data_IF_749765969338
#
_entry.id   IF_749765969338
#
_cell.length_a   1.000
_cell.length_b   1.000
_cell.length_c   1.000
_cell.angle_alpha   90.00
_cell.angle_beta   90.00
_cell.angle_gamma   90.00
#
_symmetry.space_group_name_H-M   'P 1'
#
loop_
_entity.id
_entity.type
_entity.pdbx_description
1 polymer ?
#
# COMPACT_ATOMS: atom_id res chain seq x y z
N UNK A 1 -19.15 20.33 -21.69
CA UNK A 1 -18.50 20.51 -20.45
C UNK A 1 -18.56 18.79 -19.73
N UNK A 2 -18.04 18.09 -19.49
CA UNK A 2 -17.87 16.58 -19.35
C UNK A 2 -18.72 16.23 -18.27
N UNK A 3 -19.72 14.63 -19.08
CA UNK A 3 -20.22 14.08 -17.69
C UNK A 3 -19.33 13.76 -17.01
N UNK A 4 -18.26 13.07 -17.35
CA UNK A 4 -17.32 12.91 -15.94
C UNK A 4 -16.93 13.54 -15.33
N UNK A 5 -16.48 15.21 -15.32
CA UNK A 5 -16.62 16.13 -14.20
C UNK A 5 -17.77 16.59 -13.68
N UNK A 6 -18.84 16.18 -13.48
CA UNK A 6 -20.26 16.11 -13.10
C UNK A 6 -19.89 14.86 -12.26
N UNK A 7 -19.45 13.93 -12.67
CA UNK A 7 -19.53 12.59 -11.81
C UNK A 7 -18.78 12.60 -10.40
N UNK A 8 -17.68 13.01 -10.93
CA UNK A 8 -16.77 13.57 -9.92
C UNK A 8 -17.06 14.79 -9.17
N UNK A 9 -17.59 15.63 -9.56
CA UNK A 9 -18.53 16.74 -8.35
C UNK A 9 -19.28 15.94 -7.71
N UNK A 10 -20.63 15.28 -8.21
CA UNK A 10 -21.37 14.69 -7.25
C UNK A 10 -20.53 13.48 -6.08
N UNK A 11 -19.70 13.16 -6.58
CA UNK A 11 -18.90 11.74 -5.73
C UNK A 11 -17.72 12.60 -4.45
N UNK A 12 -17.31 13.90 -4.87
CA UNK A 12 -16.83 15.05 -3.84
C UNK A 12 -18.09 15.42 -2.82
N UNK A 13 -18.81 15.95 -3.32
CA UNK A 13 -20.08 16.03 -2.35
C UNK A 13 -20.51 14.99 -1.47
N UNK A 14 -20.81 13.58 -2.11
CA UNK A 14 -21.22 12.23 -1.30
C UNK A 14 -20.42 12.26 -0.11
N UNK A 15 -18.88 12.22 -0.20
CA UNK A 15 -17.60 12.16 0.34
C UNK A 15 -17.76 13.08 1.20
N UNK A 16 -18.25 14.36 1.15
CA UNK A 16 -18.22 15.45 2.04
C UNK A 16 -19.44 15.23 3.14
N UNK A 17 -20.58 14.85 2.30
CA UNK A 17 -21.58 14.45 2.73
C UNK A 17 -21.40 13.28 4.04
N UNK A 18 -21.00 12.30 4.05
CA UNK A 18 -20.47 10.95 4.74
C UNK A 18 -19.26 11.83 5.66
N UNK A 19 -18.24 12.42 5.59
CA UNK A 19 -17.56 12.76 6.84
C UNK A 19 -18.27 13.71 7.73
N UNK A 20 -19.45 14.47 7.40
CA UNK A 20 -20.10 15.04 8.22
C UNK A 20 -21.07 14.53 9.26
N UNK A 21 -21.45 13.13 8.96
CA UNK A 21 -22.74 12.30 9.22
C UNK A 21 -22.55 11.29 10.41
N UNK A 22 -20.98 10.43 10.35
CA UNK A 22 -21.37 9.88 11.67
C UNK A 22 -20.03 9.82 12.24
N UNK A 23 -20.04 9.94 13.53
CA UNK A 23 -18.68 9.62 14.10
C UNK A 23 -17.45 10.56 14.35
N UNK A 24 -17.62 11.38 15.24
CA UNK A 24 -16.34 11.63 16.29
C UNK A 24 -16.12 10.60 17.01
N UNK A 25 -14.85 10.95 17.32
CA UNK A 25 -13.68 9.87 18.63
C UNK A 25 -13.83 8.33 18.38
N UNK A 26 -12.59 7.94 17.53
CA UNK A 26 -11.70 7.21 17.96
C UNK A 26 -10.30 7.27 16.91
N UNK A 27 -9.90 8.92 18.09
CA UNK A 27 -8.32 9.13 17.84
C UNK A 27 -7.96 8.41 19.03
N UNK A 28 -6.50 7.60 19.10
CA UNK A 28 -5.84 7.94 20.19
C UNK A 28 -6.22 7.45 21.68
N UNK A 29 -5.75 5.52 21.76
CA UNK A 29 -5.91 5.39 22.87
C UNK A 29 -4.47 3.85 22.47
N UNK A 30 -3.54 4.03 21.67
CA UNK A 30 -2.71 2.54 21.73
C UNK A 30 -1.89 3.60 21.66
N UNK A 31 -1.05 4.14 22.63
CA UNK A 31 0.77 4.59 22.71
C UNK A 31 0.28 5.31 24.26
N UNK A 32 0.74 4.41 25.17
CA UNK A 32 1.16 5.28 26.31
C UNK A 32 1.19 3.70 27.34
N UNK A 33 1.84 2.97 27.52
CA UNK A 33 2.06 2.15 28.65
C UNK A 33 3.16 0.84 27.81
N UNK A 34 4.10 1.35 28.10
CA UNK A 34 5.17 0.47 27.39
C UNK A 34 6.56 1.21 28.01
N UNK A 35 6.53 1.27 29.16
CA UNK A 35 7.34 1.19 30.39
C UNK A 35 7.69 0.54 31.56
N UNK A 36 8.74 -0.26 32.04
CA UNK A 36 8.51 -0.72 33.30
C UNK A 36 7.61 -2.09 33.78
N UNK A 37 8.56 -3.14 34.06
CA UNK A 37 8.31 -4.46 35.05
C UNK A 37 8.54 -5.66 34.88
N UNK A 38 9.75 -6.47 34.72
CA UNK A 38 10.09 -7.76 35.23
C UNK A 38 8.99 -8.67 35.64
N UNK A 39 8.88 -9.94 34.74
CA UNK A 39 8.23 -10.95 35.01
C UNK A 39 9.36 -11.70 36.69
N UNK A 40 8.42 -11.47 37.79
CA UNK A 40 8.55 -12.76 38.75
C UNK A 40 7.49 -13.30 39.56
N UNK A 41 6.88 -14.54 39.24
CA UNK A 41 5.90 -15.79 39.55
C UNK A 41 5.34 -15.46 41.09
N UNK A 42 4.01 -15.38 41.34
CA UNK A 42 3.52 -16.19 42.20
C UNK A 42 2.42 -16.87 42.12
N UNK A 43 2.30 -18.40 42.28
CA UNK A 43 1.35 -19.08 42.32
C UNK A 43 -0.05 -18.78 42.28
N UNK A 44 -1.29 -19.02 42.53
CA UNK A 44 -2.41 -19.64 43.21
C UNK A 44 -3.44 -19.99 42.27
N UNK A 45 -3.68 -20.93 42.39
CA UNK A 45 -4.33 -21.52 41.29
C UNK A 45 -5.78 -20.27 40.97
N UNK A 46 -6.58 -20.51 39.58
CA UNK A 46 -7.30 -20.65 39.05
C UNK A 46 -7.72 -21.50 37.72
N UNK A 47 -8.27 -22.45 38.46
CA UNK A 47 -8.67 -23.59 36.36
C UNK A 47 -9.83 -22.51 35.69
N UNK A 48 -9.16 -21.73 34.70
CA UNK A 48 -10.19 -21.75 33.98
C UNK A 48 -9.57 -22.40 32.79
N UNK A 49 -9.69 -23.45 31.95
CA UNK A 49 -9.59 -23.82 30.77
C UNK A 49 -10.53 -22.96 29.74
N UNK A 50 -9.86 -22.19 29.27
CA UNK A 50 -10.45 -21.54 27.85
C UNK A 50 -8.86 -21.16 27.21
N UNK A 51 -8.32 -22.31 26.24
CA UNK A 51 -6.98 -21.56 25.36
C UNK A 51 -8.15 -21.04 23.89
N UNK A 52 -8.60 -19.76 24.37
CA UNK A 52 -8.91 -19.20 23.01
C UNK A 52 -7.31 -18.53 22.59
N UNK A 53 -7.05 -19.39 21.79
CA UNK A 53 -5.98 -19.25 21.06
C UNK A 53 -6.07 -18.26 19.98
N UNK A 54 -5.95 -16.65 20.05
CA UNK A 54 -6.29 -16.16 19.68
C UNK A 54 -5.15 -16.30 17.92
N UNK A 55 -5.44 -16.86 17.08
CA UNK A 55 -4.92 -17.31 15.95
C UNK A 55 -4.14 -16.30 15.45
N UNK A 56 -2.98 -15.79 15.87
CA UNK A 56 -1.52 -14.24 15.06
C UNK A 56 -2.04 -14.80 13.57
N UNK A 57 -2.56 -14.06 13.16
CA UNK A 57 -2.39 -13.44 11.45
C UNK A 57 -1.18 -13.17 11.31
N UNK A 58 -0.58 -14.08 10.39
CA UNK A 58 0.68 -13.55 10.26
C UNK A 58 0.55 -12.73 8.92
N UNK A 59 0.56 -12.07 9.08
CA UNK A 59 0.59 -10.31 7.84
C UNK A 59 1.84 -11.02 6.91
N UNK A 60 1.48 -10.96 6.23
CA UNK A 60 2.77 -10.76 4.95
C UNK A 60 3.72 -9.42 5.12
N UNK A 61 4.62 -9.82 5.48
CA UNK A 61 6.05 -8.66 5.45
C UNK A 61 6.72 -8.83 4.20
N UNK A 62 7.12 -8.30 2.62
CA UNK A 62 7.94 -8.54 1.79
C UNK A 62 9.53 -7.89 2.50
N UNK A 63 10.72 -8.91 2.31
CA UNK A 63 11.57 -8.74 2.69
C UNK A 63 12.23 -7.81 2.04
N UNK A 64 13.33 -7.28 2.70
CA UNK A 64 13.87 -6.19 1.81
C UNK A 64 15.41 -7.20 0.69
N UNK A 65 15.45 -6.50 -0.05
CA UNK A 65 16.08 -6.71 -0.87
C UNK A 65 17.13 -5.62 -1.59
N UNK A 66 18.77 -6.64 -1.98
CA UNK A 66 19.55 -5.71 -2.79
C UNK A 66 19.05 -4.91 -3.74
N UNK A 67 17.83 -4.67 -4.32
CA UNK A 67 17.38 -4.02 -5.76
C UNK A 67 16.71 -2.74 -4.94
N UNK A 68 16.66 -2.27 -3.68
CA UNK A 68 15.51 -1.35 -2.70
C UNK A 68 14.57 -1.30 -3.90
N UNK A 69 13.91 -1.91 -4.37
CA UNK A 69 12.40 -1.74 -5.11
C UNK A 69 11.67 -0.75 -3.73
N UNK A 70 11.38 0.57 -4.39
CA UNK A 70 9.76 1.42 -3.36
C UNK A 70 9.13 0.95 -3.22
N UNK A 71 8.41 -0.08 -3.42
CA UNK A 71 7.40 -1.08 -3.01
C UNK A 71 7.74 -1.92 -1.44
N UNK A 72 8.98 -1.98 -1.77
CA UNK A 72 9.47 -2.66 -0.48
C UNK A 72 9.30 -1.52 1.00
N UNK A 73 9.30 -0.85 0.37
CA UNK A 73 8.91 0.34 1.56
C UNK A 73 7.28 0.89 1.59
N UNK A 74 6.63 0.76 0.62
CA UNK A 74 5.35 1.41 0.74
C UNK A 74 4.56 0.25 0.80
N UNK A 75 4.80 -1.08 0.91
CA UNK A 75 4.19 -2.63 1.40
C UNK A 75 2.84 -2.19 2.28
N UNK A 76 2.83 -1.80 2.95
CA UNK A 76 1.87 -0.98 4.27
C UNK A 76 0.72 -0.56 3.83
N UNK A 77 0.98 0.53 2.72
CA UNK A 77 -0.23 1.10 2.58
C UNK A 77 -0.55 1.07 0.78
N UNK A 78 -1.51 -0.09 0.69
CA UNK A 78 -2.00 -0.60 -1.09
C UNK A 78 -2.06 0.59 -1.91
N UNK A 79 -2.41 1.50 -1.26
CA UNK A 79 -2.47 3.21 -2.08
C UNK A 79 -1.57 3.92 -2.73
N UNK A 80 -0.32 3.90 -1.45
CA UNK A 80 0.82 4.10 -1.52
C UNK A 80 1.71 3.86 -2.41
N UNK A 81 1.88 2.30 -2.77
CA UNK A 81 2.45 1.65 -3.36
C UNK A 81 1.65 1.35 -4.75
N UNK A 82 0.13 1.41 -5.21
CA UNK A 82 0.09 1.72 -6.12
C UNK A 82 0.00 3.00 -7.08
N UNK A 83 -0.04 4.07 -5.98
CA UNK A 83 0.75 5.55 -6.52
C UNK A 83 2.01 5.53 -7.65
N UNK A 84 2.87 4.87 -6.37
CA UNK A 84 4.25 5.01 -6.89
C UNK A 84 4.51 4.03 -7.88
N UNK A 85 3.79 2.72 -8.34
CA UNK A 85 3.58 2.50 -9.98
C UNK A 85 3.23 3.24 -10.89
N UNK A 86 2.48 4.31 -10.65
CA UNK A 86 1.84 5.34 -11.69
C UNK A 86 2.89 6.34 -11.93
N UNK A 87 4.02 6.42 -11.16
CA UNK A 87 4.96 7.35 -11.22
C UNK A 87 5.74 7.26 -11.50
N UNK A 88 6.36 5.50 -12.04
CA UNK A 88 6.78 4.66 -12.55
C UNK A 88 6.83 4.50 -13.99
N UNK A 89 5.40 4.73 -14.64
CA UNK A 89 5.37 4.59 -15.82
C UNK A 89 6.09 5.85 -16.81
N UNK A 90 6.70 4.88 -17.52
CA UNK A 90 7.43 5.44 -18.55
C UNK A 90 8.43 6.56 -18.16
N UNK A 91 8.82 6.73 -16.74
CA UNK A 91 9.94 7.52 -16.10
C UNK A 91 11.00 6.93 -15.54
N UNK A 92 12.15 7.29 -15.36
CA UNK A 92 12.94 6.59 -14.47
C UNK A 92 12.90 7.22 -13.54
N UNK A 93 13.48 5.59 -12.44
CA UNK A 93 13.23 5.86 -11.16
C UNK A 93 14.06 6.95 -10.56
N UNK A 94 14.98 7.53 -11.01
CA UNK A 94 15.93 8.47 -10.53
C UNK A 94 15.28 10.07 -10.06
N UNK A 95 14.23 9.88 -11.30
CA UNK A 95 13.14 11.31 -11.44
C UNK A 95 12.25 11.19 -10.65
N UNK A 96 11.43 9.60 -10.86
CA UNK A 96 10.05 9.51 -10.56
C UNK A 96 10.20 9.08 -8.23
N UNK A 97 11.21 9.05 -8.22
CA UNK A 97 11.02 8.57 -6.33
C UNK A 97 11.32 10.02 -5.83
N UNK A 98 11.89 10.95 -6.38
CA UNK A 98 12.27 12.16 -5.42
C UNK A 98 10.84 12.50 -5.14
N UNK A 99 10.05 12.39 -6.81
CA UNK A 99 9.29 13.46 -6.63
C UNK A 99 7.93 12.53 -6.24
N UNK A 100 8.00 11.57 -6.11
CA UNK A 100 6.82 10.85 -5.16
C UNK A 100 6.87 10.91 -3.65
N UNK A 101 7.66 11.13 -3.21
CA UNK A 101 8.33 11.34 -1.70
C UNK A 101 7.77 12.78 -1.47
N UNK A 102 7.85 13.77 -2.78
CA UNK A 102 7.59 15.75 -2.75
C UNK A 102 5.62 15.31 -2.55
N UNK A 103 5.47 14.79 -3.38
CA UNK A 103 3.89 14.38 -3.80
C UNK A 103 3.16 13.68 -2.40
N UNK A 104 4.10 12.57 -1.58
CA UNK A 104 3.48 12.02 -0.52
C UNK A 104 3.31 12.96 0.69
N UNK A 105 4.27 13.44 1.04
CA UNK A 105 4.69 14.63 2.26
C UNK A 105 3.16 15.51 1.56
N UNK A 106 2.97 16.12 0.47
CA UNK A 106 1.78 17.01 0.67
C UNK A 106 0.29 16.39 0.31
N UNK A 107 0.43 15.20 0.18
CA UNK A 107 -0.75 14.00 -0.05
C UNK A 107 -1.02 13.18 0.42
N UNK A 108 -0.46 12.35 1.53
CA UNK A 108 0.09 10.86 2.00
C UNK A 108 -1.45 9.91 1.80
N UNK A 109 -2.68 10.04 1.59
CA UNK A 109 -3.82 9.78 1.38
C UNK A 109 -4.83 9.60 0.27
N UNK A 110 -5.79 8.54 0.03
CA UNK A 110 -6.15 9.09 -1.14
C UNK A 110 -7.46 9.87 -1.56
N UNK A 111 -8.00 10.07 0.02
CA UNK A 111 -9.37 10.76 0.52
C UNK A 111 -7.85 12.33 0.12
N UNK A 112 -6.79 12.95 0.27
CA UNK A 112 -6.26 14.10 0.96
C UNK A 112 -6.10 14.50 -0.96
N UNK A 113 -6.07 13.65 -1.76
CA UNK A 113 -5.47 13.53 -3.02
C UNK A 113 -7.10 13.85 -3.91
N UNK A 114 -8.23 13.21 -3.55
CA UNK A 114 -9.49 13.36 -4.03
C UNK A 114 -10.20 15.05 -3.67
N UNK A 115 -9.34 15.47 -2.18
CA UNK A 115 -9.81 16.91 -1.55
C UNK A 115 -8.97 18.00 -2.14
N UNK A 116 -7.50 17.70 -3.06
CA UNK A 116 -6.77 18.66 -3.85
C UNK A 116 -7.26 19.16 -4.94
N UNK A 117 -6.40 20.26 -4.94
CA UNK A 117 -6.93 21.29 -6.40
C UNK A 117 -5.93 20.62 -7.39
N UNK A 118 -6.93 20.37 -8.45
CA UNK A 118 -6.07 19.88 -9.86
C UNK A 118 -4.87 20.49 -10.32
N UNK A 119 -4.90 21.71 -10.06
CA UNK A 119 -3.74 22.44 -10.59
C UNK A 119 -2.75 22.23 -9.69
N UNK A 120 -2.39 22.07 -8.04
CA UNK A 120 -1.59 22.10 -7.08
C UNK A 120 -1.22 20.73 -8.20
N UNK A 121 -1.81 19.57 -8.21
CA UNK A 121 -1.57 18.42 -8.66
C UNK A 121 -0.76 18.27 -9.81
N UNK A 122 -1.02 18.73 -10.61
CA UNK A 122 -0.40 19.20 -12.30
C UNK A 122 0.86 19.57 -11.93
N UNK A 123 1.15 21.00 -11.01
CA UNK A 123 2.62 21.74 -10.75
C UNK A 123 3.42 20.86 -10.02
N UNK A 124 2.95 19.72 -9.01
CA UNK A 124 4.00 18.66 -8.37
C UNK A 124 4.25 18.07 -9.10
N UNK A 125 3.33 17.85 -10.29
CA UNK A 125 3.77 16.09 -11.63
C UNK A 125 4.76 16.70 -12.77
N UNK A 126 4.49 18.53 -12.60
CA UNK A 126 5.51 18.88 -13.82
C UNK A 126 6.61 18.54 -14.25
N UNK A 127 7.43 18.30 -13.60
CA UNK A 127 9.06 18.00 -14.08
C UNK A 127 9.22 16.35 -14.49
N UNK A 128 8.45 15.37 -14.61
CA UNK A 128 8.24 14.43 -14.69
C UNK A 128 7.68 13.89 -16.28
N UNK A 129 7.26 15.44 -16.77
CA UNK A 129 6.28 15.52 -18.10
C UNK A 129 5.02 14.55 -17.77
N UNK A 130 4.06 14.72 -19.27
CA UNK A 130 2.87 14.35 -19.06
C UNK A 130 1.59 14.28 -17.72
N UNK A 131 2.53 15.45 -17.24
CA UNK A 131 1.46 15.70 -15.85
C UNK A 131 0.23 15.98 -15.52
N UNK A 132 -0.44 16.55 -16.56
CA UNK A 132 -1.61 16.82 -16.90
C UNK A 132 -2.82 15.48 -16.81
N UNK A 133 -2.41 14.69 -18.03
CA UNK A 133 -2.82 13.04 -17.82
C UNK A 133 -2.81 12.48 -17.03
N UNK A 134 -1.51 12.51 -16.33
CA UNK A 134 -0.92 11.87 -15.10
C UNK A 134 -1.69 12.22 -13.54
N UNK A 135 -2.25 14.10 -13.31
CA UNK A 135 -2.65 14.31 -12.35
C UNK A 135 -4.16 13.85 -12.17
N UNK A 136 -4.59 13.73 -13.61
CA UNK A 136 -6.26 13.35 -13.75
C UNK A 136 -6.10 11.35 -13.20
N UNK A 137 -5.53 10.76 -13.94
CA UNK A 137 -5.30 9.45 -13.62
C UNK A 137 -4.79 9.31 -11.97
N UNK A 138 -3.96 10.36 -11.34
CA UNK A 138 -4.30 9.52 -9.68
C UNK A 138 -5.20 10.05 -9.12
N UNK A 139 -6.17 11.30 -9.37
CA UNK A 139 -7.14 11.81 -8.84
C UNK A 139 -8.00 10.50 -9.27
N UNK A 140 -8.52 9.78 -10.47
CA UNK A 140 -9.85 9.10 -10.98
C UNK A 140 -9.04 8.04 -10.18
N UNK A 141 -7.52 7.60 -10.02
CA UNK A 141 -7.20 5.95 -9.52
C UNK A 141 -7.59 6.51 -7.41
N UNK A 142 -7.32 7.25 -6.92
CA UNK A 142 -7.49 7.42 -6.03
C UNK A 142 -9.78 7.96 -5.08
N UNK A 143 -10.15 8.31 -6.18
CA UNK A 143 -11.59 8.78 -6.06
C UNK A 143 -12.15 6.97 -6.15
N UNK A 144 -11.40 5.73 -7.43
CA UNK A 144 -12.24 4.43 -7.42
C UNK A 144 -11.52 3.54 -6.58
N UNK A 145 -10.32 3.82 -5.77
CA UNK A 145 -10.14 3.37 -4.69
C UNK A 145 -10.77 3.03 -3.66
N UNK A 146 -11.35 4.59 -3.34
CA UNK A 146 -12.25 4.67 -2.33
C UNK A 146 -13.63 4.33 -2.48
N UNK A 147 -14.02 3.96 -3.53
CA UNK A 147 -15.55 3.66 -3.52
C UNK A 147 -15.70 2.02 -3.22
N UNK A 148 -14.61 1.68 -3.52
CA UNK A 148 -13.94 0.41 -2.77
C UNK A 148 -14.53 -0.98 -3.62
N UNK A 149 -14.99 -0.25 -5.10
CA UNK A 149 -16.02 -1.50 -6.30
C UNK A 149 -14.83 -1.69 -7.21
N UNK A 150 -13.46 -2.57 -6.56
CA UNK A 150 -12.59 -2.69 -7.04
C UNK A 150 -12.29 -4.60 -6.98
N UNK A 151 -12.24 -5.38 -7.91
CA UNK A 151 -11.41 -6.61 -7.76
C UNK A 151 -10.08 -6.91 -7.55
N UNK A 152 -9.55 -6.43 -8.14
CA UNK A 152 -8.21 -6.49 -8.71
C UNK A 152 -7.65 -5.26 -8.45
N UNK A 153 -6.77 -4.38 -8.29
CA UNK A 153 -5.55 -3.32 -8.50
C UNK A 153 -5.93 -2.74 -10.24
N UNK A 154 -5.84 -3.72 -10.99
CA UNK A 154 -5.68 -3.68 -12.47
C UNK A 154 -7.70 -3.21 -12.88
N UNK A 155 -8.46 -3.26 -12.25
CA UNK A 155 -9.71 -2.82 -12.22
C UNK A 155 -9.31 -0.98 -12.05
N UNK A 156 -8.76 -0.49 -11.49
CA UNK A 156 -8.14 1.18 -11.25
C UNK A 156 -7.89 1.73 -12.02
N UNK A 157 -8.47 2.85 -12.38
CA UNK A 157 -7.45 3.42 -13.57
C UNK A 157 -6.03 3.66 -13.35
N UNK A 158 -5.77 3.88 -14.27
CA UNK A 158 -4.27 3.89 -14.69
C UNK A 158 -3.25 2.87 -14.20
N UNK A 159 -3.86 1.67 -13.51
CA UNK A 159 -2.99 0.31 -12.94
C UNK A 159 -3.05 -0.30 -14.32
N UNK A 160 -2.09 -0.86 -14.77
CA UNK A 160 -1.83 -1.70 -15.41
C UNK A 160 -1.12 -3.28 -14.37
N UNK A 161 -0.92 -3.76 -15.72
CA UNK A 161 -0.35 -5.51 -15.14
C UNK A 161 0.77 -5.32 -14.02
N UNK A 162 1.68 -4.47 -14.23
CA UNK A 162 2.76 -3.78 -13.51
C UNK A 162 2.07 -3.47 -11.50
N UNK A 163 1.52 -2.29 -11.80
CA UNK A 163 1.09 -2.26 -10.62
C UNK A 163 0.30 -3.59 -9.90
N UNK A 164 -0.71 -4.08 -10.54
CA UNK A 164 -1.47 -5.47 -10.53
C UNK A 164 -0.77 -6.69 -9.72
N UNK A 165 0.61 -6.89 -10.98
CA UNK A 165 1.80 -7.58 -10.25
C UNK A 165 2.58 -7.11 -9.05
N UNK A 166 2.91 -5.78 -9.01
CA UNK A 166 3.25 -4.99 -7.91
C UNK A 166 2.42 -4.99 -6.30
N UNK A 167 1.24 -5.46 -6.78
CA UNK A 167 0.27 -5.36 -4.83
C UNK A 167 0.41 -6.64 -4.92
N UNK A 168 -0.02 -7.89 -6.10
CA UNK A 168 0.07 -8.97 -5.57
C UNK A 168 1.46 -9.82 -4.76
N UNK A 169 2.62 -8.96 -5.03
CA UNK A 169 3.68 -9.65 -4.43
C UNK A 169 3.89 -8.87 -3.12
N UNK A 170 3.81 -7.51 -2.81
CA UNK A 170 4.15 -6.92 -1.90
C UNK A 170 3.14 -6.26 -1.00
N UNK A 171 1.80 -6.57 -1.50
CA UNK A 171 1.03 -6.51 -0.22
C UNK A 171 -0.03 -7.43 0.13
N UNK A 172 -0.27 -8.19 -1.32
CA UNK A 172 -0.62 -9.93 -0.51
C UNK A 172 0.10 -11.25 -0.50
N UNK A 173 1.28 -11.11 -0.54
CA UNK A 173 2.33 -11.59 -0.53
C UNK A 173 2.02 -13.20 -1.92
N UNK A 174 1.02 -12.81 -2.72
CA UNK A 174 0.79 -14.35 -3.76
C UNK A 174 2.15 -13.82 -4.54
N UNK A 175 3.30 -13.77 -4.81
CA UNK A 175 4.30 -13.47 -5.22
C UNK A 175 4.32 -14.93 -6.09
N UNK A 176 4.34 -16.48 -5.50
CA UNK A 176 4.45 -17.49 -6.23
C UNK A 176 3.35 -17.84 -7.52
N UNK A 177 2.49 -16.60 -7.36
CA UNK A 177 1.15 -16.85 -8.63
C UNK A 177 1.45 -15.89 -9.35
N UNK A 178 2.22 -15.16 -9.47
CA UNK A 178 2.34 -13.85 -10.39
C UNK A 178 4.01 -13.81 -11.04
N UNK A 179 3.53 -13.81 -12.30
CA UNK A 179 4.31 -13.83 -13.78
C UNK A 179 4.71 -12.33 -14.22
N UNK A 180 5.75 -11.78 -13.92
CA UNK A 180 6.10 -10.56 -14.07
C UNK A 180 6.83 -10.07 -15.31
N UNK A 181 6.26 -9.20 -16.18
CA UNK A 181 7.04 -8.65 -17.34
C UNK A 181 8.04 -7.78 -16.97
N UNK A 182 7.84 -6.90 -16.13
CA UNK A 182 9.17 -5.95 -15.13
C UNK A 182 9.73 -6.58 -14.86
N UNK A 183 11.38 -5.89 -15.47
CA UNK A 183 12.54 -6.89 -15.22
C UNK A 183 13.02 -6.58 -13.42
N UNK A 184 12.64 -5.90 -13.18
CA UNK A 184 12.81 -5.42 -11.15
C UNK A 184 12.23 -6.31 -10.72
N UNK A 185 10.87 -6.43 -10.79
CA UNK A 185 9.53 -7.48 -9.82
C UNK A 185 10.60 -8.79 -10.60
N UNK A 186 10.97 -9.37 -11.48
CA UNK A 186 10.93 -10.68 -11.74
C UNK A 186 12.38 -10.66 -10.67
N UNK A 187 13.59 -10.26 -10.89
CA UNK A 187 14.71 -10.27 -9.84
C UNK A 187 14.00 -10.25 -8.59
N UNK A 188 13.50 -9.46 -8.37
CA UNK A 188 12.47 -9.27 -6.51
C UNK A 188 12.15 -10.97 -6.79
N UNK A 189 11.28 -11.52 -7.18
CA UNK A 189 10.52 -12.84 -7.20
C UNK A 189 11.98 -13.93 -7.02
N UNK A 190 13.21 -14.08 -8.12
CA UNK A 190 14.20 -14.33 -7.77
C UNK A 190 14.77 -14.54 -6.71
N UNK A 191 15.25 -13.47 -6.22
CA UNK A 191 15.47 -13.34 -4.64
C UNK A 191 14.28 -13.91 -3.44
N UNK A 192 13.34 -13.43 -3.86
CA UNK A 192 12.37 -14.37 -2.85
C UNK A 192 12.47 -16.24 -3.30
N UNK A 193 12.49 -16.53 -3.87
CA UNK A 193 12.59 -18.17 -4.21
C UNK A 193 14.31 -18.68 -3.61
N UNK A 194 15.28 -18.25 -3.93
CA UNK A 194 16.64 -17.69 -3.38
C UNK A 194 16.09 -17.83 -1.50
N UNK A 195 15.66 -17.32 -0.99
CA UNK A 195 15.56 -16.75 0.32
C UNK A 195 14.72 -18.18 0.69
N UNK A 196 13.36 -18.21 0.44
CA UNK A 196 12.61 -19.27 0.37
C UNK A 196 13.01 -20.86 0.38
N UNK A 197 13.91 -21.27 -0.67
CA UNK A 197 14.44 -22.32 -0.32
C UNK A 197 15.07 -22.74 0.27
N UNK A 198 16.21 -21.58 0.34
CA UNK A 198 17.09 -21.85 1.50
C UNK A 198 16.56 -22.03 2.86
N UNK A 199 15.41 -21.31 3.44
CA UNK A 199 14.95 -21.75 4.41
C UNK A 199 14.12 -22.98 4.70
N UNK A 200 14.13 -23.78 3.50
CA UNK A 200 13.38 -24.93 3.31
C UNK A 200 14.36 -26.00 4.17
N UNK A 201 15.75 -25.98 3.10
CA UNK A 201 16.90 -26.70 3.73
C UNK A 201 17.49 -26.52 5.15
N UNK A 202 17.70 -25.69 5.50
CA UNK A 202 17.66 -25.13 7.49
C UNK A 202 17.01 -25.83 7.84
N UNK A 203 15.76 -25.81 8.03
CA UNK A 203 14.58 -26.54 8.99
C UNK A 203 14.63 -27.77 9.25
N UNK A 204 14.90 -28.53 7.86
CA UNK A 204 14.96 -29.92 7.64
C UNK A 204 16.45 -30.17 8.50
N UNK A 205 17.15 -29.61 8.37
CA UNK A 205 18.62 -29.59 9.09
C UNK A 205 18.24 -29.50 10.54
N UNK A 206 17.77 -28.46 11.03
CA UNK A 206 17.39 -28.58 12.50
C UNK A 206 16.26 -29.64 13.16
N UNK A 207 16.12 -30.36 12.38
CA UNK A 207 14.75 -31.84 12.99
C UNK A 207 15.64 -33.11 13.01
N UNK A 208 16.77 -33.03 12.93
CA UNK A 208 17.62 -34.32 12.92
C UNK A 208 19.05 -33.97 14.13
#
# INVERSE_FOLDING_TARGET
MDQFEDEVLKLTEQIHKLKNSKHSKKKIKIEKSLVDGTDVLCASGFFGNTSESKTIKHYWTPPRSPYNLVQEVLHHDEWQLLLATMFLNKTSCQKAIPQLWVFLNKWSSAEAVCNANMEDIVEVLKPLGLHEKRAQLIKNMSVCYLKGKWKNPRDLPGIGKYGDDSYKIFCEGKWKKVNPTDKKLRKYIEFLSSKYSGLKARRTEAQI
#
